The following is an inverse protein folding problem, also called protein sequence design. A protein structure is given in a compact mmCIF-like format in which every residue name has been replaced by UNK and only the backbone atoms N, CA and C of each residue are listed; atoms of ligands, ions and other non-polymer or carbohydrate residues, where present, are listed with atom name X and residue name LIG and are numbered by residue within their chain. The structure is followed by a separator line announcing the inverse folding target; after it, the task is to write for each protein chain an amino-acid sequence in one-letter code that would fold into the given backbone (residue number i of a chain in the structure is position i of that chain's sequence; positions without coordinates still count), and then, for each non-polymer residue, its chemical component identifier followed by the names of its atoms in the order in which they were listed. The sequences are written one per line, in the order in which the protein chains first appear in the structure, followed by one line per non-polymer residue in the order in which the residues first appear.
data_IF_541530946250
#
_entry.id   IF_541530946250
#
_cell.length_a   1.000
_cell.length_b   1.000
_cell.length_c   1.000
_cell.angle_alpha   90.00
_cell.angle_beta   90.00
_cell.angle_gamma   90.00
#
_symmetry.space_group_name_H-M   'P 1'
#
loop_
_entity.id
_entity.type
_entity.pdbx_description
1 polymer ?
#
# COMPACT_ATOMS: atom_id res chain seq x y z
N UNK A 1 19.56 -14.14 -34.45
CA UNK A 1 18.61 -13.23 -33.17
C UNK A 1 19.73 -13.13 -32.40
N UNK A 2 19.76 -11.43 -32.40
CA UNK A 2 21.00 -10.68 -31.61
C UNK A 2 21.05 -11.08 -30.18
N UNK A 3 19.33 -10.83 -29.91
CA UNK A 3 19.56 -11.62 -28.15
C UNK A 3 18.26 -12.63 -27.97
N UNK A 4 19.10 -13.62 -26.55
CA UNK A 4 18.25 -14.37 -26.33
C UNK A 4 17.58 -13.89 -24.90
N UNK A 5 16.08 -14.35 -24.46
CA UNK A 5 15.61 -14.01 -22.96
C UNK A 5 16.56 -14.03 -21.81
N UNK A 6 17.37 -14.68 -21.37
CA UNK A 6 18.58 -14.91 -20.95
C UNK A 6 19.65 -13.91 -20.51
N UNK A 7 19.69 -13.52 -22.18
CA UNK A 7 20.93 -12.18 -22.65
C UNK A 7 20.20 -11.01 -21.71
N UNK A 8 18.80 -11.23 -22.19
CA UNK A 8 18.33 -9.66 -21.57
C UNK A 8 18.20 -9.96 -20.28
N UNK A 9 17.63 -10.73 -19.64
CA UNK A 9 17.65 -11.01 -18.51
C UNK A 9 18.92 -10.35 -17.91
N UNK A 10 20.03 -10.85 -18.28
CA UNK A 10 21.43 -11.20 -17.50
C UNK A 10 21.65 -9.98 -17.40
N UNK A 11 22.19 -8.89 -18.57
CA UNK A 11 22.32 -7.86 -18.42
C UNK A 11 21.98 -6.55 -18.57
N UNK A 12 20.37 -6.56 -18.23
CA UNK A 12 19.03 -5.54 -18.25
C UNK A 12 18.30 -6.04 -17.46
N UNK A 13 17.45 -7.25 -17.29
CA UNK A 13 15.85 -7.36 -16.69
C UNK A 13 16.46 -7.83 -15.37
N UNK A 14 17.09 -8.32 -14.80
CA UNK A 14 17.82 -8.53 -13.35
C UNK A 14 17.72 -7.45 -12.83
N UNK A 15 18.16 -6.45 -13.33
CA UNK A 15 18.49 -4.60 -12.93
C UNK A 15 17.26 -4.03 -12.83
N UNK A 16 16.07 -4.22 -12.92
CA UNK A 16 14.81 -3.26 -13.56
C UNK A 16 15.13 -1.69 -13.99
N UNK A 17 16.54 -2.41 -15.24
CA UNK A 17 16.72 -1.08 -16.07
C UNK A 17 15.72 -0.50 -16.32
N UNK A 18 15.13 0.74 -16.83
CA UNK A 18 14.63 1.31 -17.38
C UNK A 18 16.05 1.46 -18.48
N UNK A 19 15.02 1.13 -20.11
CA UNK A 19 15.86 0.49 -21.31
C UNK A 19 14.62 0.93 -21.88
N UNK A 20 15.50 1.33 -23.48
CA UNK A 20 14.96 2.18 -24.75
C UNK A 20 15.00 0.88 -25.70
N UNK A 21 13.91 -0.13 -26.46
CA UNK A 21 13.92 -1.42 -26.90
C UNK A 21 13.96 -0.81 -28.78
N UNK A 22 14.48 -0.92 -29.20
CA UNK A 22 14.49 -0.77 -31.11
C UNK A 22 13.99 -1.85 -31.81
N UNK A 23 13.15 -2.44 -32.19
CA UNK A 23 12.48 -3.21 -33.05
C UNK A 23 13.10 -3.80 -34.64
N UNK A 24 13.61 -4.70 -34.93
CA UNK A 24 13.52 -4.93 -36.61
C UNK A 24 13.04 -4.59 -37.23
N UNK A 25 12.85 -3.63 -38.21
CA UNK A 25 12.33 -3.57 -39.20
C UNK A 25 11.23 -4.42 -40.15
N UNK A 26 10.22 -4.64 -39.65
CA UNK A 26 9.03 -5.26 -40.51
C UNK A 26 8.97 -6.68 -39.54
N UNK A 27 9.38 -6.64 -38.23
CA UNK A 27 8.52 -7.37 -37.09
C UNK A 27 7.51 -7.37 -36.72
N UNK A 28 6.80 -8.59 -36.34
CA UNK A 28 5.49 -7.88 -35.54
C UNK A 28 5.66 -6.71 -33.91
N UNK A 29 6.84 -6.90 -33.78
CA UNK A 29 6.98 -5.78 -32.55
C UNK A 29 7.01 -4.56 -33.04
N UNK A 30 7.73 -4.24 -34.17
CA UNK A 30 7.68 -3.44 -35.27
C UNK A 30 6.30 -2.52 -35.48
N UNK A 31 5.59 -3.24 -36.25
CA UNK A 31 4.27 -3.44 -36.54
C UNK A 31 3.40 -2.86 -35.66
N UNK A 32 3.14 -3.64 -34.67
CA UNK A 32 2.59 -3.31 -33.18
C UNK A 32 2.83 -2.30 -32.33
N UNK A 33 3.70 -1.82 -31.77
CA UNK A 33 4.16 -0.79 -31.13
C UNK A 33 5.34 0.21 -31.57
N UNK A 34 5.81 0.52 -32.87
CA UNK A 34 5.94 1.06 -33.40
C UNK A 34 7.56 0.82 -33.36
N UNK A 35 8.73 1.81 -33.95
CA UNK A 35 10.00 1.40 -34.11
C UNK A 35 10.81 1.25 -32.72
N UNK A 36 10.07 1.64 -31.99
CA UNK A 36 10.58 1.67 -30.21
C UNK A 36 10.22 2.09 -29.95
N UNK A 37 10.27 1.13 -28.22
CA UNK A 37 9.64 1.74 -27.17
C UNK A 37 10.40 1.65 -26.13
N UNK A 38 10.46 2.58 -24.74
CA UNK A 38 10.85 2.91 -23.45
C UNK A 38 10.31 2.26 -22.62
N UNK A 39 10.70 1.75 -21.04
CA UNK A 39 10.11 0.98 -20.42
C UNK A 39 11.23 0.11 -19.29
N UNK A 40 10.88 -1.11 -19.01
CA UNK A 40 11.51 -1.55 -18.22
C UNK A 40 11.03 -3.28 -18.48
N UNK A 41 11.90 -4.02 -18.71
CA UNK A 41 11.25 -5.68 -18.71
C UNK A 41 10.56 -5.79 -17.26
N UNK A 42 9.97 -6.77 -17.20
CA UNK A 42 8.35 -7.37 -16.23
C UNK A 42 8.31 -8.72 -16.83
N UNK A 43 8.71 -9.44 -14.96
CA UNK A 43 8.72 -10.71 -15.03
C UNK A 43 8.01 -11.17 -13.73
N UNK A 44 7.14 -12.46 -14.08
CA UNK A 44 6.32 -12.47 -12.69
C UNK A 44 7.23 -13.52 -12.23
N UNK A 45 6.88 -14.07 -10.24
CA UNK A 45 7.98 -14.43 -9.56
C UNK A 45 8.59 -15.60 -9.96
N UNK A 46 7.71 -16.54 -10.69
CA UNK A 46 8.09 -17.68 -11.49
C UNK A 46 8.46 -17.79 -12.73
N UNK A 47 8.47 -16.87 -13.37
CA UNK A 47 9.99 -16.08 -14.69
C UNK A 47 11.31 -15.81 -13.95
N UNK A 48 10.69 -15.16 -13.76
CA UNK A 48 12.44 -14.70 -12.41
C UNK A 48 13.46 -15.65 -11.86
N UNK A 49 12.91 -16.50 -10.92
CA UNK A 49 13.17 -17.70 -10.61
C UNK A 49 14.19 -18.54 -11.45
N UNK A 50 13.33 -18.98 -12.64
CA UNK A 50 13.83 -19.29 -13.62
C UNK A 50 15.09 -18.88 -14.12
N UNK A 51 14.68 -17.67 -14.44
CA UNK A 51 15.97 -17.08 -15.71
C UNK A 51 16.90 -16.81 -14.52
N UNK A 52 16.95 -16.50 -13.36
CA UNK A 52 18.25 -16.20 -11.95
C UNK A 52 18.93 -17.62 -12.33
N UNK A 53 18.11 -18.77 -11.98
CA UNK A 53 19.10 -20.30 -12.13
C UNK A 53 19.54 -19.95 -13.57
N UNK A 54 18.51 -20.19 -14.70
CA UNK A 54 19.48 -20.04 -16.17
C UNK A 54 21.38 -19.37 -15.94
N UNK A 55 21.04 -18.05 -15.95
CA UNK A 55 21.74 -17.33 -16.10
C UNK A 55 23.06 -17.42 -14.96
N UNK A 56 22.87 -18.22 -13.88
CA UNK A 56 23.83 -18.28 -12.73
C UNK A 56 24.87 -19.07 -13.61
N UNK A 57 24.67 -19.87 -14.54
CA UNK A 57 25.52 -20.82 -15.15
C UNK A 57 26.52 -19.78 -16.25
N UNK A 58 27.86 -20.09 -16.79
CA UNK A 58 28.55 -19.53 -17.71
C UNK A 58 27.94 -19.41 -18.99
N UNK A 59 27.69 -20.82 -18.98
CA UNK A 59 26.92 -21.04 -20.63
C UNK A 59 25.63 -21.20 -20.55
N UNK A 60 24.92 -20.93 -20.58
CA UNK A 60 23.50 -20.63 -20.77
C UNK A 60 22.83 -21.01 -22.36
N UNK A 61 21.47 -21.88 -22.13
CA UNK A 61 20.49 -22.14 -23.59
C UNK A 61 19.91 -20.86 -23.83
N UNK A 62 20.04 -20.55 -25.26
CA UNK A 62 19.71 -19.37 -25.73
C UNK A 62 18.52 -19.28 -26.40
N UNK A 63 17.54 -19.02 -25.92
CA UNK A 63 15.85 -19.18 -26.08
C UNK A 63 15.37 -17.93 -27.21
N UNK A 64 14.52 -18.13 -28.24
CA UNK A 64 13.97 -17.07 -28.43
C UNK A 64 12.07 -16.74 -27.57
N UNK A 65 12.41 -15.94 -26.65
CA UNK A 65 11.17 -16.55 -25.77
C UNK A 65 10.52 -14.98 -25.98
N UNK A 66 8.83 -14.84 -25.86
CA UNK A 66 7.90 -13.87 -25.13
C UNK A 66 8.73 -13.17 -24.20
N UNK A 67 9.04 -12.07 -24.05
CA UNK A 67 9.27 -10.68 -22.71
C UNK A 67 8.57 -9.85 -22.88
N UNK A 68 8.21 -9.99 -21.19
CA UNK A 68 6.98 -9.12 -20.51
C UNK A 68 7.42 -7.83 -20.71
N UNK A 69 6.91 -6.96 -20.88
CA UNK A 69 7.34 -5.11 -20.77
C UNK A 69 6.12 -4.41 -20.45
N UNK A 70 6.94 -3.31 -19.20
CA UNK A 70 5.95 -2.10 -19.02
C UNK A 70 6.45 -1.39 -19.39
N UNK A 71 5.88 -0.66 -20.26
CA UNK A 71 5.87 0.97 -20.90
C UNK A 71 5.83 1.80 -20.27
N UNK A 72 7.26 2.86 -20.54
CA UNK A 72 6.83 4.06 -19.77
C UNK A 72 5.51 5.10 -19.98
N UNK A 73 4.62 5.42 -18.67
CA UNK A 73 3.39 6.10 -19.15
C UNK A 73 3.83 7.56 -19.38
N UNK A 74 3.43 7.83 -20.70
CA UNK A 74 3.61 9.22 -20.66
C UNK A 74 5.26 9.63 -22.08
N UNK A 75 5.79 8.30 -21.99
CA UNK A 75 6.84 8.41 -22.76
C UNK A 75 6.45 7.53 -24.19
N UNK A 76 5.54 7.13 -24.67
CA UNK A 76 5.64 5.61 -25.50
C UNK A 76 3.98 6.64 -26.04
N UNK A 77 3.40 6.53 -27.45
CA UNK A 77 2.84 6.76 -27.79
C UNK A 77 1.98 5.19 -27.61
N UNK A 78 1.62 4.79 -27.02
CA UNK A 78 0.36 3.45 -27.22
C UNK A 78 -0.82 3.48 -26.28
N UNK A 79 -1.73 3.06 -27.50
CA UNK A 79 -2.56 2.74 -26.60
C UNK A 79 -2.69 1.93 -25.73
N UNK A 80 -4.54 1.73 -24.68
CA UNK A 80 -4.14 1.02 -23.48
C UNK A 80 -4.11 -0.49 -23.99
N UNK A 81 -4.45 -0.81 -24.88
CA UNK A 81 -4.96 -2.37 -25.44
C UNK A 81 -3.07 -2.98 -26.23
N UNK A 82 -1.93 -2.11 -26.20
CA UNK A 82 -0.68 -2.09 -26.97
C UNK A 82 0.01 -2.09 -25.33
N UNK A 83 -0.45 -1.16 -24.28
CA UNK A 83 0.20 -1.57 -23.25
C UNK A 83 -0.45 -2.78 -22.38
N UNK A 84 -1.40 -3.27 -22.58
CA UNK A 84 -2.03 -4.50 -21.86
C UNK A 84 -1.21 -5.60 -22.84
N UNK A 85 -0.91 -5.48 -24.02
CA UNK A 85 -0.69 -6.74 -24.88
C UNK A 85 1.34 -6.66 -24.41
N UNK A 86 1.92 -5.84 -24.22
CA UNK A 86 3.33 -5.54 -24.00
C UNK A 86 3.94 -6.50 -22.29
N UNK A 87 2.19 -6.03 -21.48
CA UNK A 87 2.35 -6.44 -20.02
C UNK A 87 1.95 -7.89 -20.15
N UNK A 88 1.20 -8.53 -20.66
CA UNK A 88 0.66 -9.81 -20.59
C UNK A 88 0.89 -10.76 -21.65
N UNK A 89 1.24 -10.15 -22.87
CA UNK A 89 2.27 -11.31 -24.22
C UNK A 89 3.62 -10.86 -24.00
N UNK A 90 4.01 -10.00 -24.32
CA UNK A 90 5.46 -9.64 -24.02
C UNK A 90 6.02 -9.15 -25.79
N UNK A 91 7.25 -9.45 -25.91
CA UNK A 91 7.78 -9.08 -26.89
C UNK A 91 8.78 -10.29 -27.43
N UNK A 92 8.76 -10.25 -28.53
CA UNK A 92 9.56 -11.61 -28.63
C UNK A 92 11.24 -11.16 -28.70
N UNK A 93 12.18 -11.94 -28.58
CA UNK A 93 13.47 -11.74 -28.41
C UNK A 93 14.65 -11.09 -29.20
N UNK A 94 13.89 -11.82 -29.91
CA UNK A 94 14.39 -12.20 -31.72
C UNK A 94 13.68 -10.66 -32.54
N UNK A 95 12.91 -10.05 -32.14
CA UNK A 95 12.22 -8.90 -32.79
C UNK A 95 13.32 -8.03 -32.00
N UNK A 96 13.81 -7.55 -31.44
CA UNK A 96 14.82 -6.77 -30.48
C UNK A 96 15.96 -6.80 -31.65
N UNK A 97 16.28 -5.58 -31.94
CA UNK A 97 17.68 -5.25 -32.54
C UNK A 97 19.07 -4.23 -31.58
N UNK A 98 18.66 -3.48 -30.35
CA UNK A 98 18.94 -2.65 -29.77
C UNK A 98 18.66 -2.26 -28.53
N UNK A 99 19.33 -2.41 -27.27
CA UNK A 99 18.99 -2.09 -25.87
C UNK A 99 19.43 -1.22 -25.41
N UNK A 100 19.34 0.20 -25.35
CA UNK A 100 19.80 1.22 -24.84
C UNK A 100 19.30 1.32 -23.17
N UNK A 101 20.25 1.09 -22.26
CA UNK A 101 20.19 1.51 -21.54
C UNK A 101 21.41 2.44 -20.25
N UNK A 102 21.25 3.19 -19.01
CA UNK A 102 21.85 4.06 -18.42
C UNK A 102 23.03 3.01 -17.68
N UNK A 103 23.94 3.70 -18.00
CA UNK A 103 25.33 2.72 -17.55
C UNK A 103 25.38 2.94 -16.34
N UNK A 104 24.57 2.78 -15.15
CA UNK A 104 25.20 3.14 -13.41
C UNK A 104 25.21 1.20 -13.74
N UNK A 105 26.28 1.03 -12.37
CA UNK A 105 26.65 -0.08 -11.55
C UNK A 105 24.94 -0.10 -11.03
N UNK A 106 24.12 -1.40 -11.25
CA UNK A 106 22.97 -1.48 -10.14
C UNK A 106 23.26 -3.47 -9.99
N UNK A 107 22.76 -3.53 -8.51
CA UNK A 107 22.67 -4.55 -8.42
C UNK A 107 21.37 -5.40 -8.40
N UNK A 108 21.43 -6.53 -8.77
CA UNK A 108 20.07 -7.59 -8.89
C UNK A 108 19.87 -7.49 -6.92
N UNK A 109 18.32 -6.51 -6.98
CA UNK A 109 17.85 -6.37 -5.78
C UNK A 109 17.37 -7.84 -5.65
N UNK A 110 16.64 -8.50 -6.67
CA UNK A 110 15.78 -10.02 -6.01
C UNK A 110 16.84 -10.98 -4.96
N UNK A 111 17.84 -10.95 -5.54
CA UNK A 111 18.75 -11.73 -5.45
C UNK A 111 19.23 -11.53 -3.97
N UNK A 112 19.00 -10.23 -3.09
CA UNK A 112 19.55 -9.93 -2.24
C UNK A 112 18.84 -10.15 -0.83
N UNK A 113 18.98 -10.61 0.44
CA UNK A 113 18.62 -11.30 1.63
C UNK A 113 18.78 -10.13 2.70
N UNK A 114 19.40 -8.86 2.72
CA UNK A 114 19.59 -7.61 3.24
C UNK A 114 18.43 -7.02 3.75
N UNK A 115 18.48 -6.13 4.65
CA UNK A 115 17.59 -5.04 4.93
C UNK A 115 18.03 -3.77 4.10
N UNK A 116 16.59 -3.25 3.29
CA UNK A 116 16.77 -1.88 2.12
C UNK A 116 16.75 -1.25 2.76
N UNK A 117 17.24 0.17 2.76
CA UNK A 117 17.06 1.35 3.46
C UNK A 117 16.18 2.42 2.00
N UNK A 118 14.57 2.76 2.24
CA UNK A 118 14.23 3.79 1.20
C UNK A 118 15.05 5.45 0.94
N UNK A 119 15.15 5.69 0.28
CA UNK A 119 15.66 7.01 -0.09
C UNK A 119 15.14 8.01 0.72
N UNK A 120 16.03 9.23 1.53
CA UNK A 120 15.43 9.57 2.47
C UNK A 120 14.49 10.37 1.73
N UNK A 121 13.20 11.10 2.43
CA UNK A 121 12.13 11.77 2.08
C UNK A 121 12.91 13.10 1.66
N UNK A 122 12.61 14.02 0.42
CA UNK A 122 12.51 15.36 0.67
C UNK A 122 12.02 16.13 1.18
N UNK A 123 12.56 16.88 2.14
CA UNK A 123 12.48 18.23 3.60
C UNK A 123 11.61 19.33 3.19
N UNK A 124 10.56 19.49 2.49
CA UNK A 124 10.30 20.31 2.43
C UNK A 124 9.90 21.45 4.32
N UNK A 125 10.26 22.25 4.22
CA UNK A 125 10.26 23.02 5.43
C UNK A 125 9.30 24.03 5.19
N UNK A 126 8.17 24.18 5.67
CA UNK A 126 6.43 24.75 5.74
C UNK A 126 6.06 24.95 6.94
N UNK A 127 5.84 26.60 7.35
CA UNK A 127 5.17 27.01 8.51
C UNK A 127 3.52 27.21 8.47
N UNK A 128 3.37 26.26 9.56
CA UNK A 128 1.56 26.08 9.50
C UNK A 128 1.11 26.66 10.93
N UNK A 129 2.22 27.05 11.34
CA UNK A 129 1.42 27.80 12.85
C UNK A 129 0.30 28.42 13.00
N UNK A 130 -0.11 29.20 11.74
CA UNK A 130 -1.40 30.18 11.60
C UNK A 130 -2.46 29.51 10.94
N UNK A 131 -2.64 28.69 10.38
CA UNK A 131 -2.91 27.37 9.79
C UNK A 131 -4.32 26.67 10.67
N UNK A 132 -5.70 26.97 10.80
CA UNK A 132 -6.35 25.90 11.49
C UNK A 132 -6.40 25.05 11.11
N UNK A 133 -5.92 23.65 11.71
CA UNK A 133 -6.24 22.56 10.75
C UNK A 133 -7.37 21.60 10.69
N UNK A 134 -8.51 21.97 11.27
CA UNK A 134 -9.72 21.70 10.98
C UNK A 134 -10.33 22.27 10.13
N UNK A 135 -10.10 23.84 9.73
CA UNK A 135 -10.50 24.09 8.53
C UNK A 135 -10.03 23.63 7.73
N UNK A 136 -9.03 23.22 7.57
CA UNK A 136 -8.05 23.03 6.50
C UNK A 136 -8.27 21.58 6.13
N UNK A 137 -8.60 20.70 7.10
CA UNK A 137 -9.50 19.34 6.80
C UNK A 137 -10.43 19.39 6.48
N UNK A 138 -11.56 20.35 6.65
CA UNK A 138 -12.92 20.25 6.33
C UNK A 138 -13.01 20.63 4.94
N UNK A 139 -12.14 21.54 4.32
CA UNK A 139 -11.36 22.06 2.76
C UNK A 139 -11.60 21.02 2.31
N UNK A 140 -10.00 19.95 2.63
CA UNK A 140 -9.35 19.04 1.69
C UNK A 140 -10.53 18.17 1.58
N UNK A 141 -11.30 17.84 2.71
CA UNK A 141 -12.43 16.88 2.61
C UNK A 141 -13.55 17.15 1.57
N UNK A 142 -14.01 18.17 1.82
CA UNK A 142 -15.03 19.23 0.93
C UNK A 142 -15.17 18.58 -0.54
N UNK A 143 -13.22 19.10 -0.71
CA UNK A 143 -12.96 19.32 -2.34
C UNK A 143 -12.81 17.75 -2.65
N UNK A 144 -12.33 16.69 -2.06
CA UNK A 144 -12.57 15.11 -2.40
C UNK A 144 -13.91 14.89 -2.39
N UNK A 145 -14.48 15.15 -1.30
CA UNK A 145 -16.38 15.05 -2.02
C UNK A 145 -17.02 15.25 -3.57
N UNK A 146 -16.28 16.69 -3.66
CA UNK A 146 -17.15 17.61 -4.34
C UNK A 146 -16.36 17.10 -5.77
N UNK A 147 -15.28 16.33 -6.20
CA UNK A 147 -14.45 15.54 -6.88
C UNK A 147 -14.50 14.36 -7.32
N UNK A 148 -15.80 13.72 -6.29
CA UNK A 148 -15.69 12.40 -6.67
C UNK A 148 -14.98 11.37 -5.93
N UNK A 149 -14.27 11.69 -4.71
CA UNK A 149 -13.60 11.03 -4.21
C UNK A 149 -14.04 10.73 -3.29
N UNK A 150 -14.05 9.22 -2.65
CA UNK A 150 -14.51 8.42 -1.38
C UNK A 150 -13.66 9.25 -0.09
N UNK A 151 -14.06 9.11 0.89
CA UNK A 151 -13.47 9.41 2.24
C UNK A 151 -13.25 8.12 3.21
N UNK A 152 -12.67 8.13 3.72
CA UNK A 152 -12.51 6.69 4.72
C UNK A 152 -13.25 6.70 5.97
N UNK A 153 -13.59 5.67 6.74
CA UNK A 153 -14.60 5.79 7.83
C UNK A 153 -14.04 6.67 8.89
N UNK A 154 -12.58 6.76 9.24
CA UNK A 154 -11.87 7.64 10.00
C UNK A 154 -12.10 9.13 9.99
N UNK A 155 -11.78 9.64 8.17
CA UNK A 155 -11.74 10.53 8.05
C UNK A 155 -13.53 11.16 7.75
N UNK A 156 -14.42 10.36 7.42
CA UNK A 156 -15.75 11.34 7.64
C UNK A 156 -16.30 11.00 9.68
N UNK A 157 -15.49 10.06 10.37
CA UNK A 157 -15.84 10.51 11.57
C UNK A 157 -15.64 11.75 11.83
N UNK A 158 -14.39 12.26 11.47
CA UNK A 158 -13.19 13.56 12.03
C UNK A 158 -14.07 14.48 11.40
N UNK A 159 -14.34 14.35 10.17
CA UNK A 159 -15.23 15.37 9.73
C UNK A 159 -16.69 15.94 10.23
N UNK A 160 -16.96 15.10 10.13
CA UNK A 160 -18.62 15.00 10.79
C UNK A 160 -18.42 15.13 12.52
N UNK A 161 -17.26 14.87 13.40
CA UNK A 161 -17.02 15.24 14.57
C UNK A 161 -16.93 16.99 14.58
N UNK A 162 -16.29 17.88 14.00
CA UNK A 162 -15.55 19.10 13.30
C UNK A 162 -16.98 20.35 13.46
N UNK A 163 -17.74 19.29 12.39
CA UNK A 163 -18.80 20.06 11.56
C UNK A 163 -20.07 20.35 13.22
N UNK A 164 -20.16 19.09 13.63
CA UNK A 164 -21.09 18.86 14.78
C UNK A 164 -20.60 19.99 15.62
N UNK A 165 -19.26 20.05 15.94
CA UNK A 165 -18.97 21.11 16.94
C UNK A 165 -19.11 22.63 16.45
N UNK A 166 -18.87 23.18 14.97
CA UNK A 166 -19.23 24.32 14.71
C UNK A 166 -20.40 24.89 14.96
N UNK A 167 -21.18 23.26 14.08
CA UNK A 167 -22.21 23.73 13.65
C UNK A 167 -24.03 23.77 13.87
N UNK A 168 -23.55 22.70 15.21
CA UNK A 168 -24.71 21.92 16.09
C UNK A 168 -26.03 23.25 15.98
N UNK A 169 -25.60 24.31 17.05
CA UNK A 169 -27.03 24.92 16.72
C UNK A 169 -27.58 25.71 15.66
N UNK A 170 -27.06 25.57 14.60
CA UNK A 170 -27.17 25.89 13.32
C UNK A 170 -28.02 24.74 12.19
N UNK A 171 -27.77 23.60 12.42
CA UNK A 171 -27.88 22.62 11.99
C UNK A 171 -29.89 22.22 11.96
N UNK A 172 -30.74 21.84 11.27
CA UNK A 172 -31.58 21.29 11.06
C UNK A 172 -31.91 19.87 11.80
N UNK A 173 -32.82 19.95 12.70
CA UNK A 173 -33.01 18.67 13.37
C UNK A 173 -32.78 17.24 12.85
N UNK A 174 -33.05 17.22 11.30
CA UNK A 174 -33.37 16.14 10.09
C UNK A 174 -31.69 16.42 9.56
N UNK A 175 -30.79 16.95 9.95
CA UNK A 175 -29.48 16.39 9.28
C UNK A 175 -28.72 16.08 10.58
N UNK A 176 -29.16 16.33 12.05
CA UNK A 176 -28.27 15.85 13.64
C UNK A 176 -28.83 14.49 13.77
N UNK A 177 -30.43 13.97 12.93
CA UNK A 177 -30.16 12.35 12.48
C UNK A 177 -29.10 11.47 12.20
N UNK A 178 -28.20 12.49 11.00
CA UNK A 178 -27.26 11.13 10.05
C UNK A 178 -26.13 11.38 10.86
N UNK A 179 -25.74 11.67 12.26
CA UNK A 179 -24.54 12.10 13.01
C UNK A 179 -25.12 10.77 14.47
N UNK A 180 -26.58 10.81 14.64
CA UNK A 180 -26.92 9.38 15.82
C UNK A 180 -27.11 8.26 14.74
N UNK A 181 -26.88 7.24 15.90
CA UNK A 181 -26.84 5.67 15.71
C UNK A 181 -28.62 5.76 15.44
N UNK A 182 -29.34 4.95 14.96
CA UNK A 182 -30.74 5.17 14.31
C UNK A 182 -31.09 3.87 15.79
N UNK A 183 -30.76 3.27 16.33
CA UNK A 183 -31.24 1.82 17.53
C UNK A 183 -31.15 3.06 19.31
N UNK A 184 -29.63 3.80 19.06
CA UNK A 184 -29.75 4.55 20.33
C UNK A 184 -29.84 6.06 20.65
N UNK A 185 -30.07 6.60 19.60
CA UNK A 185 -30.76 7.78 19.23
C UNK A 185 -29.01 8.44 19.68
N UNK A 186 -28.25 8.26 19.86
CA UNK A 186 -26.57 8.90 20.55
C UNK A 186 -25.96 9.09 19.76
N UNK A 187 -25.04 10.08 19.71
CA UNK A 187 -23.83 10.47 18.62
C UNK A 187 -22.98 8.98 18.21
N UNK A 188 -22.44 8.54 16.98
CA UNK A 188 -22.23 7.54 16.74
C UNK A 188 -20.47 7.25 17.66
N UNK A 189 -19.88 6.74 18.12
CA UNK A 189 -18.42 6.61 18.75
C UNK A 189 -17.61 7.09 17.99
N UNK A 190 -17.38 7.19 16.61
CA UNK A 190 -16.42 7.35 15.85
C UNK A 190 -16.50 9.12 16.18
N UNK A 191 -17.65 9.77 15.55
CA UNK A 191 -17.76 11.25 15.34
C UNK A 191 -17.78 11.72 16.66
N UNK A 192 -18.31 10.82 18.11
CA UNK A 192 -18.21 11.30 19.03
C UNK A 192 -17.19 11.88 19.74
N UNK A 193 -15.61 10.95 19.32
CA UNK A 193 -14.42 11.14 19.66
C UNK A 193 -14.24 12.46 19.14
N UNK A 194 -14.06 12.60 17.70
CA UNK A 194 -13.64 13.76 16.95
C UNK A 194 -14.63 14.93 17.85
N UNK A 195 -15.77 14.63 18.09
CA UNK A 195 -16.17 16.32 18.49
C UNK A 195 -15.23 16.30 19.57
N UNK A 196 -16.05 16.07 20.70
CA UNK A 196 -15.23 16.12 21.62
C UNK A 196 -13.44 16.41 21.73
N UNK A 197 -12.76 15.69 21.05
CA UNK A 197 -11.35 16.27 20.70
C UNK A 197 -11.22 17.44 20.41
N UNK A 198 -12.09 17.42 19.03
CA UNK A 198 -12.01 19.38 18.67
C UNK A 198 -12.57 20.05 20.18
N UNK A 199 -13.29 19.85 20.98
CA UNK A 199 -13.43 20.66 22.04
C UNK A 199 -12.51 20.79 22.59
N UNK A 200 -11.85 19.98 23.42
CA UNK A 200 -10.37 19.66 24.03
C UNK A 200 -9.31 20.44 23.14
N UNK A 201 -9.07 20.29 22.33
CA UNK A 201 -8.02 21.69 21.22
C UNK A 201 -8.43 23.01 21.36
N UNK A 202 -9.62 22.91 21.58
CA UNK A 202 -9.99 24.87 21.42
C UNK A 202 -10.24 25.29 22.97
N UNK A 203 -10.03 24.48 23.92
CA UNK A 203 -10.11 24.38 25.46
C UNK A 203 -11.83 24.56 25.86
N UNK A 204 -13.07 24.36 24.82
CA UNK A 204 -13.94 24.53 24.80
C UNK A 204 -14.96 23.03 25.85
N UNK A 205 -14.16 21.98 26.35
CA UNK A 205 -14.93 21.01 27.41
C UNK A 205 -15.23 21.37 28.67
N UNK A 206 -16.25 20.96 28.89
CA UNK A 206 -17.73 21.19 29.52
C UNK A 206 -16.39 20.62 31.13
N UNK A 207 -16.65 20.16 32.34
CA UNK A 207 -16.43 19.37 32.98
C UNK A 207 -17.22 17.83 33.28
N UNK A 208 -18.46 17.48 32.60
CA UNK A 208 -19.62 16.37 32.34
C UNK A 208 -19.02 15.76 30.35
N UNK A 209 -18.20 16.97 30.08
CA UNK A 209 -17.90 16.67 28.18
C UNK A 209 -16.56 16.12 28.66
N UNK A 210 -15.51 16.63 29.83
CA UNK A 210 -14.05 15.90 29.95
C UNK A 210 -14.19 14.48 30.47
N UNK A 211 -14.90 14.33 31.54
CA UNK A 211 -15.11 12.72 31.99
C UNK A 211 -15.74 12.20 30.73
N UNK A 212 -17.02 12.09 29.99
CA UNK A 212 -17.47 11.64 28.64
C UNK A 212 -16.28 11.19 27.85
N UNK A 213 -15.36 12.38 27.53
CA UNK A 213 -14.20 12.30 26.42
C UNK A 213 -13.40 11.05 27.16
N UNK A 214 -12.63 10.92 28.10
CA UNK A 214 -12.19 10.24 29.05
C UNK A 214 -12.53 8.95 28.60
N UNK A 215 -13.91 8.49 28.94
CA UNK A 215 -14.75 7.46 28.91
C UNK A 215 -14.69 6.97 27.46
N UNK A 216 -14.27 7.52 26.67
CA UNK A 216 -14.57 7.55 25.11
C UNK A 216 -13.33 7.19 24.64
N UNK A 217 -12.24 8.20 25.05
CA UNK A 217 -10.64 7.15 24.85
C UNK A 217 -10.87 5.88 26.03
N UNK A 218 -11.05 5.64 26.89
CA UNK A 218 -10.79 3.53 27.58
C UNK A 218 -11.23 3.27 26.91
N UNK A 219 -12.95 3.38 25.95
CA UNK A 219 -13.22 2.28 25.49
C UNK A 219 -12.65 1.96 24.59
N UNK A 220 -11.71 3.35 23.46
CA UNK A 220 -11.15 3.09 22.16
C UNK A 220 -9.86 1.92 22.58
N UNK A 221 -9.20 2.46 23.89
CA UNK A 221 -8.19 1.75 24.34
C UNK A 221 -8.34 -0.34 24.70
N UNK A 222 -9.44 0.33 25.41
CA UNK A 222 -9.90 -1.09 25.80
C UNK A 222 -9.80 -2.05 24.21
N UNK A 223 -11.23 -1.39 23.55
CA UNK A 223 -11.20 -2.50 22.01
C UNK A 223 -9.47 -2.16 21.46
N UNK A 224 -9.02 -1.91 21.55
CA UNK A 224 -7.52 -2.00 20.96
C UNK A 224 -6.88 -3.08 21.81
N UNK A 225 -6.69 -3.32 23.11
CA UNK A 225 -6.12 -3.91 23.36
C UNK A 225 -7.13 -5.44 23.58
N UNK A 226 -8.06 -5.48 23.35
CA UNK A 226 -8.99 -6.57 22.81
C UNK A 226 -8.16 -6.92 21.45
N UNK A 227 -8.51 -6.25 20.52
CA UNK A 227 -7.52 -6.40 18.99
C UNK A 227 -6.26 -7.26 19.29
N UNK A 228 -5.19 -6.52 19.96
CA UNK A 228 -4.31 -7.22 20.26
C UNK A 228 -3.79 -8.31 20.66
N UNK A 229 -4.40 -8.32 22.09
CA UNK A 229 -4.63 -9.83 22.46
C UNK A 229 -5.70 -10.83 21.68
N UNK A 230 -6.10 -10.74 20.70
CA UNK A 230 -7.13 -11.76 19.92
C UNK A 230 -5.63 -12.17 18.94
N UNK A 231 -4.54 -10.74 17.96
CA UNK A 231 -3.69 -11.33 17.54
C UNK A 231 -2.60 -12.22 18.12
N UNK A 232 -2.13 -11.61 19.10
CA UNK A 232 -1.08 -12.12 20.18
C UNK A 232 -1.41 -13.73 20.38
N UNK A 233 -2.93 -13.99 20.41
CA UNK A 233 -3.26 -15.55 20.94
C UNK A 233 -3.51 -16.44 19.52
N UNK A 234 -3.16 -15.80 18.15
CA UNK A 234 -2.45 -16.03 17.05
C UNK A 234 -1.14 -16.74 16.64
N UNK A 235 -0.35 -15.66 17.39
CA UNK A 235 1.08 -16.07 17.75
C UNK A 235 1.45 -17.12 17.95
N UNK A 236 1.01 -17.55 19.08
CA UNK A 236 1.61 -18.69 20.06
C UNK A 236 0.37 -19.22 21.02
N UNK A 237 0.55 -20.92 21.12
CA UNK A 237 -0.17 -21.28 22.39
C UNK A 237 -0.13 -20.58 23.76
N UNK A 238 0.93 -20.53 24.05
CA UNK A 238 1.28 -19.72 25.30
C UNK A 238 1.68 -18.34 25.25
N UNK A 239 0.40 -17.46 24.62
CA UNK A 239 0.54 -16.31 24.60
C UNK A 239 0.82 -14.96 25.85
N UNK A 240 0.29 -15.72 26.86
CA UNK A 240 0.29 -15.05 28.12
C UNK A 240 2.17 -15.31 28.28
N UNK A 241 3.16 -16.20 28.01
CA UNK A 241 4.25 -15.88 27.92
C UNK A 241 5.40 -14.92 26.87
N UNK A 242 3.95 -14.08 25.72
CA UNK A 242 4.63 -13.51 25.38
C UNK A 242 5.21 -11.88 25.86
N UNK A 243 5.03 -11.78 26.59
CA UNK A 243 5.25 -10.24 27.69
C UNK A 243 6.58 -10.61 28.18
N UNK A 244 7.07 -12.07 28.25
CA UNK A 244 8.46 -12.23 28.69
C UNK A 244 9.87 -12.63 27.89
N UNK A 245 8.95 -13.35 26.63
CA UNK A 245 9.50 -13.68 25.94
C UNK A 245 10.10 -12.65 24.23
N UNK A 246 9.20 -11.41 24.22
CA UNK A 246 9.13 -10.37 23.25
C UNK A 246 8.93 -8.97 23.91
N UNK A 247 9.31 -8.48 24.88
CA UNK A 247 9.03 -7.52 26.01
C UNK A 247 9.03 -6.42 24.65
N UNK A 248 10.11 -6.37 23.96
CA UNK A 248 10.99 -4.97 23.04
C UNK A 248 9.83 -4.74 22.39
N UNK A 249 9.47 -5.97 21.38
CA UNK A 249 8.58 -6.29 20.49
C UNK A 249 7.34 -5.50 21.06
N UNK A 250 6.64 -6.09 21.97
CA UNK A 250 5.37 -5.73 22.91
C UNK A 250 5.30 -4.46 22.99
N UNK A 251 6.71 -4.02 23.81
CA UNK A 251 6.17 -2.55 24.36
C UNK A 251 6.44 -1.34 22.70
N UNK A 252 7.03 -1.55 21.73
CA UNK A 252 6.90 -0.96 19.99
C UNK A 252 5.34 -1.02 19.57
N UNK A 253 4.74 -2.49 19.95
CA UNK A 253 3.81 -2.55 19.53
C UNK A 253 2.46 -1.45 20.26
N UNK A 254 2.63 -1.55 21.60
CA UNK A 254 1.32 -0.86 22.35
C UNK A 254 2.23 0.52 22.41
N UNK A 255 3.27 0.85 22.33
CA UNK A 255 3.32 2.53 21.84
C UNK A 255 2.73 3.13 20.76
N UNK A 256 3.10 2.30 19.83
CA UNK A 256 2.35 3.00 18.21
C UNK A 256 0.96 2.56 18.81
N UNK A 257 0.69 1.21 18.72
CA UNK A 257 -0.77 0.93 19.07
C UNK A 257 -1.57 2.13 19.66
N UNK A 258 -1.50 2.65 20.60
CA UNK A 258 -2.20 3.79 21.99
C UNK A 258 -2.25 4.81 20.97
N UNK A 259 -1.32 5.20 20.33
CA UNK A 259 -2.37 6.67 19.09
C UNK A 259 -2.11 6.16 17.64
N UNK A 260 -2.65 5.01 17.44
CA UNK A 260 -2.76 4.75 16.12
C UNK A 260 -4.20 5.47 15.88
N UNK A 261 -4.72 5.53 14.18
CA UNK A 261 -6.33 5.84 14.24
C UNK A 261 -5.88 5.01 12.33
N UNK A 262 -6.83 4.43 12.14
CA UNK A 262 -7.24 4.47 10.65
C UNK A 262 -6.50 5.32 9.69
N UNK A 263 -5.97 5.15 8.59
CA UNK A 263 -5.20 6.08 8.07
C UNK A 263 -5.39 5.76 6.72
N UNK A 264 -5.45 6.49 5.85
CA UNK A 264 -5.55 5.98 4.33
C UNK A 264 -3.85 5.90 3.83
N UNK A 265 -3.85 4.53 2.48
CA UNK A 265 -2.79 4.54 2.43
C UNK A 265 -2.83 4.60 1.00
N UNK A 266 -3.96 5.07 -0.06
CA UNK A 266 -3.92 5.83 -1.52
C UNK A 266 -4.09 7.03 -1.35
N UNK A 267 -4.30 7.57 -2.51
CA UNK A 267 -5.06 8.86 -2.78
C UNK A 267 -5.62 9.08 -4.10
N UNK A 268 -6.04 7.76 -4.51
CA UNK A 268 -7.22 7.60 -5.34
C UNK A 268 -8.62 7.87 -5.47
N UNK A 269 -9.41 7.73 -5.91
CA UNK A 269 -11.12 8.11 -5.95
C UNK A 269 -11.39 7.12 -4.66
N UNK A 270 -10.97 6.03 -4.67
CA UNK A 270 -11.39 4.86 -3.70
C UNK A 270 -9.81 4.88 -3.18
N UNK A 271 -9.81 5.55 -1.76
CA UNK A 271 -8.94 5.16 -0.97
C UNK A 271 -8.54 3.60 -0.52
N UNK A 272 -7.77 2.96 -0.64
CA UNK A 272 -7.08 2.06 0.34
C UNK A 272 -6.71 2.74 1.70
N UNK A 273 -6.96 1.72 2.31
CA UNK A 273 -6.58 2.31 3.90
C UNK A 273 -6.70 1.31 4.96
N UNK A 274 -6.00 0.98 6.03
CA UNK A 274 -5.96 0.17 7.27
C UNK A 274 -6.92 0.72 8.42
N UNK A 275 -6.79 -0.46 9.21
CA UNK A 275 -7.49 -0.10 10.47
C UNK A 275 -6.52 -0.71 11.44
N UNK A 276 -6.54 -0.82 12.74
CA UNK A 276 -5.68 -1.22 14.09
C UNK A 276 -6.03 -2.68 13.46
N UNK A 277 -6.93 -3.75 13.32
CA UNK A 277 -6.57 -4.90 13.17
C UNK A 277 -5.66 -5.38 11.78
N UNK A 278 -5.90 -4.50 10.77
CA UNK A 278 -4.70 -5.15 9.79
C UNK A 278 -3.55 -4.75 9.85
N UNK A 279 -2.96 -3.34 10.67
CA UNK A 279 -1.86 -3.33 10.61
C UNK A 279 -0.92 -4.11 12.10
N UNK A 280 -1.65 -4.78 12.76
CA UNK A 280 -1.41 -5.69 13.66
C UNK A 280 -0.72 -7.41 12.99
N UNK A 281 -1.86 -7.25 11.98
CA UNK A 281 -1.70 -8.38 11.41
C UNK A 281 -0.53 -8.19 10.31
N UNK A 282 -0.07 -7.05 10.05
CA UNK A 282 0.73 -6.79 9.17
C UNK A 282 2.43 -7.17 9.49
N UNK A 283 2.25 -6.03 10.88
CA UNK A 283 3.25 -5.39 11.24
C UNK A 283 3.86 -6.94 12.35
N UNK A 284 2.88 -7.88 13.35
CA UNK A 284 3.31 -8.81 13.92
C UNK A 284 3.64 -10.11 13.35
N UNK A 285 3.11 -10.20 12.19
CA UNK A 285 3.61 -11.32 10.95
C UNK A 285 4.89 -11.25 10.02
N UNK A 286 4.61 -9.72 9.39
CA UNK A 286 5.70 -9.58 8.57
C UNK A 286 6.86 -8.64 8.92
N UNK A 287 7.00 -8.28 9.79
CA UNK A 287 7.94 -6.97 10.21
C UNK A 287 9.05 -7.93 11.50
N UNK A 288 10.03 -8.11 10.99
CA UNK A 288 10.62 -8.55 12.00
C UNK A 288 11.44 -7.78 12.98
N UNK A 289 11.43 -6.70 13.41
CA UNK A 289 11.88 -5.97 14.56
C UNK A 289 10.51 -6.38 15.64
N UNK A 290 9.16 -6.07 14.85
CA UNK A 290 7.56 -6.97 15.66
C UNK A 290 7.27 -8.28 15.70
N UNK A 291 7.94 -9.23 14.89
CA UNK A 291 7.54 -10.47 14.76
C UNK A 291 7.48 -11.40 16.30
N UNK A 292 6.40 -11.82 16.77
CA UNK A 292 6.32 -12.31 17.68
C UNK A 292 5.79 -14.02 17.55
N UNK A 293 6.29 -14.91 18.42
CA UNK A 293 5.90 -15.95 18.37
C UNK A 293 6.48 -16.83 17.35
N UNK A 294 6.19 -18.09 17.77
CA UNK A 294 7.13 -19.43 16.72
C UNK A 294 6.25 -18.98 15.83
N UNK A 295 4.44 -19.27 15.69
CA UNK A 295 3.80 -19.25 14.35
C UNK A 295 4.28 -18.52 13.18
N UNK A 296 4.75 -17.15 13.50
CA UNK A 296 4.75 -16.17 12.98
C UNK A 296 6.42 -16.16 12.54
N UNK A 297 7.42 -16.60 13.30
CA UNK A 297 8.61 -16.70 12.65
C UNK A 297 8.94 -17.69 11.54
N UNK A 298 7.89 -18.35 11.17
CA UNK A 298 7.68 -19.31 9.62
C UNK A 298 7.44 -18.16 8.56
N UNK A 299 7.02 -16.88 8.67
CA UNK A 299 6.27 -16.06 7.97
C UNK A 299 7.76 -15.19 7.41
N UNK A 300 7.25 -15.07 5.86
CA UNK A 300 7.88 -14.01 5.15
C UNK A 300 8.63 -12.59 5.53
N UNK A 301 9.26 -11.95 6.07
CA UNK A 301 9.46 -10.55 6.36
C UNK A 301 9.86 -9.91 5.15
N UNK A 302 9.57 -8.79 5.72
CA UNK A 302 9.68 -7.58 4.50
C UNK A 302 11.64 -7.30 4.89
N UNK A 303 12.46 -7.07 3.76
CA UNK A 303 13.28 -6.68 3.66
C UNK A 303 13.92 -4.75 4.06
N UNK A 304 12.85 -4.47 4.90
CA UNK A 304 12.98 -2.98 5.46
C UNK A 304 12.52 -2.91 6.96
N UNK A 305 13.12 -1.95 6.72
CA UNK A 305 12.54 -1.54 8.78
C UNK A 305 10.86 -0.48 8.98
N UNK A 306 11.04 -1.36 10.44
CA UNK A 306 9.43 -0.99 10.88
C UNK A 306 9.49 0.50 10.00
N UNK A 307 9.87 1.13 10.16
CA UNK A 307 9.54 2.93 10.02
C UNK A 307 9.34 2.79 8.54
N UNK A 308 9.50 2.47 7.84
CA UNK A 308 9.75 2.14 6.45
C UNK A 308 8.61 1.28 5.36
N UNK A 309 7.98 0.32 6.88
CA UNK A 309 6.80 -0.85 6.25
C UNK A 309 5.74 -0.32 5.46
N UNK A 310 4.64 1.36 6.44
CA UNK A 310 3.94 2.01 5.56
C UNK A 310 4.38 2.76 4.37
N UNK A 311 5.32 2.96 3.86
CA UNK A 311 5.72 3.69 2.88
C UNK A 311 5.95 2.67 1.84
N UNK A 312 6.60 1.58 1.93
CA UNK A 312 6.71 0.01 1.03
C UNK A 312 5.15 -0.15 0.51
N UNK A 313 4.33 -0.33 1.57
CA UNK A 313 2.82 -0.46 1.27
C UNK A 313 2.66 0.44 0.15
N UNK A 314 2.18 2.11 0.84
CA UNK A 314 2.07 2.66 0.05
C UNK A 314 2.40 2.94 -1.28
N UNK A 315 4.15 2.70 -1.68
CA UNK A 315 4.31 2.58 -2.99
C UNK A 315 4.12 1.41 -3.93
N UNK A 316 4.06 0.59 -2.92
CA UNK A 316 3.18 -1.22 -3.74
C UNK A 316 1.70 -0.86 -4.32
N UNK A 317 0.94 -0.09 -3.35
CA UNK A 317 -0.22 -0.29 -3.85
C UNK A 317 -0.72 1.08 -4.66
N UNK A 318 0.80 2.08 -4.90
CA UNK A 318 -0.01 3.14 -5.94
C UNK A 318 0.85 2.37 -7.29
N UNK A 319 1.29 1.11 -7.28
CA UNK A 319 1.67 0.81 -8.93
C UNK A 319 0.90 0.11 -9.46
N UNK A 320 -0.13 -0.21 -8.42
CA UNK A 320 -1.69 -1.30 -8.57
C UNK A 320 -2.93 -0.16 -8.58
N UNK A 321 -2.61 1.33 -7.99
CA UNK A 321 -3.99 2.24 -7.73
C UNK A 321 -4.95 2.23 -9.07
N UNK A 322 -4.30 2.40 -10.72
CA UNK A 322 -5.09 2.18 -11.64
C UNK A 322 -6.65 0.71 -11.87
N UNK A 323 -5.60 -0.26 -11.49
CA UNK A 323 -6.63 -1.72 -11.70
C UNK A 323 -7.51 -1.61 -10.06
N UNK A 324 -6.92 -1.20 -9.04
CA UNK A 324 -7.59 -1.26 -8.04
C UNK A 324 -8.97 -0.16 -8.19
N UNK A 325 -8.68 1.07 -8.59
CA UNK A 325 -9.65 1.88 -8.56
C UNK A 325 -10.78 1.49 -9.94
N UNK A 326 -10.23 0.61 -10.85
CA UNK A 326 -11.30 0.35 -12.14
C UNK A 326 -12.10 -0.81 -11.77
N UNK A 327 -11.23 -2.09 -10.55
CA UNK A 327 -12.00 -2.70 -10.09
C UNK A 327 -13.44 -2.81 -8.93
N UNK A 328 -13.15 -1.36 -8.19
CA UNK A 328 -14.24 -1.02 -6.97
C UNK A 328 -15.25 -0.18 -7.94
N UNK A 329 -14.85 0.17 -9.12
CA UNK A 329 -15.51 0.69 -10.04
C UNK A 329 -16.99 0.17 -10.75
N UNK A 330 -15.96 -1.53 -10.76
CA UNK A 330 -17.17 -1.52 -11.71
C UNK A 330 -17.39 -3.03 -10.90
N UNK A 331 -17.06 -3.68 -9.78
CA UNK A 331 -16.71 -4.36 -8.60
C UNK A 331 -17.01 -3.69 -7.80
N UNK A 332 -18.19 -3.10 -7.01
CA UNK A 332 -17.84 -2.05 -5.72
C UNK A 332 -17.82 -3.35 -4.84
N UNK A 333 -18.56 -4.04 -4.51
CA UNK A 333 -19.12 -5.80 -3.81
C UNK A 333 -18.22 -6.68 -3.38
N UNK A 334 -16.94 -6.71 -4.57
CA UNK A 334 -16.22 -7.76 -4.36
C UNK A 334 -14.89 -7.20 -4.20
N UNK A 335 -14.09 -8.21 -3.39
CA UNK A 335 -12.56 -8.28 -3.08
C UNK A 335 -11.71 -7.81 -4.10
N UNK A 336 -10.70 -7.30 -3.74
CA UNK A 336 -9.63 -7.08 -4.73
C UNK A 336 -8.27 -8.04 -4.22
N UNK A 337 -7.34 -8.45 -4.97
CA UNK A 337 -6.56 -9.28 -4.61
C UNK A 337 -5.62 -9.36 -6.03
N UNK A 338 -3.91 -9.07 -5.44
CA UNK A 338 -2.86 -9.75 -5.50
C UNK A 338 -1.83 -10.79 -5.19
N UNK A 339 -2.20 -11.88 -5.70
CA UNK A 339 -1.79 -12.91 -4.88
C UNK A 339 -0.85 -14.11 -6.26
N UNK A 340 0.38 -14.76 -5.32
CA UNK A 340 1.00 -15.35 -6.38
C UNK A 340 1.91 -14.78 -7.75
N UNK A 341 1.76 -15.36 -9.02
CA UNK A 341 1.90 -14.85 -10.40
C UNK A 341 1.21 -13.62 -10.58
N UNK A 342 0.55 -12.81 -9.80
CA UNK A 342 -0.18 -11.14 -9.98
C UNK A 342 0.20 -10.55 -8.68
N UNK A 343 1.07 -11.35 -7.97
CA UNK A 343 2.20 -10.28 -6.91
C UNK A 343 2.50 -9.03 -7.77
N UNK A 344 2.30 -7.73 -6.93
CA UNK A 344 3.15 -6.72 -7.58
C UNK A 344 4.60 -6.73 -7.10
N UNK A 345 5.08 -6.00 -7.91
CA UNK A 345 6.69 -6.22 -8.06
C UNK A 345 7.25 -4.70 -7.62
N UNK A 346 8.36 -5.00 -6.48
CA UNK A 346 8.73 -3.66 -6.07
C UNK A 346 9.92 -4.02 -5.40
N UNK A 347 11.10 -3.50 -5.90
CA UNK A 347 12.30 -3.07 -5.32
C UNK A 347 12.91 -4.54 -4.93
N UNK A 348 13.34 -5.78 -5.97
CA UNK A 348 13.92 -7.06 -5.78
C UNK A 348 12.48 -7.84 -5.11
N UNK A 349 11.61 -7.27 -4.79
CA UNK A 349 10.49 -8.37 -3.90
C UNK A 349 9.24 -8.35 -4.71
N UNK A 350 8.43 -9.17 -4.50
CA UNK A 350 6.76 -8.93 -5.06
C UNK A 350 6.11 -9.50 -4.02
N UNK A 351 5.19 -8.65 -4.08
CA UNK A 351 3.95 -8.32 -2.68
C UNK A 351 2.94 -8.70 -3.27
N UNK A 352 2.07 -9.54 -1.97
CA UNK A 352 0.78 -10.07 -1.82
C UNK A 352 -0.37 -9.25 -1.03
N UNK A 353 -1.25 -8.95 -1.49
CA UNK A 353 -2.32 -8.10 -0.83
C UNK A 353 -3.71 -8.45 -1.33
N UNK A 354 -4.73 -8.45 -0.13
CA UNK A 354 -5.86 -8.60 -0.25
C UNK A 354 -6.62 -6.67 0.28
N UNK A 355 -7.55 -6.31 -0.21
CA UNK A 355 -8.34 -5.30 -0.34
C UNK A 355 -9.81 -5.79 -0.16
N UNK A 356 -10.61 -5.18 0.61
CA UNK A 356 -11.84 -5.59 0.75
C UNK A 356 -12.66 -4.78 0.07
N UNK A 357 -14.23 -4.90 0.09
CA UNK A 357 -15.07 -3.77 -0.30
C UNK A 357 -14.94 -2.69 0.58
N UNK A 358 -15.35 -1.50 -0.24
CA UNK A 358 -14.87 -0.05 0.53
C UNK A 358 -13.45 0.10 1.40
N UNK A 359 -12.71 -0.52 0.07
CA UNK A 359 -10.99 -0.27 0.37
C UNK A 359 -9.91 -0.91 1.70
N UNK A 360 -10.59 -1.23 2.45
CA UNK A 360 -9.91 -1.67 3.98
C UNK A 360 -8.82 -2.65 3.42
N UNK A 361 -7.29 -2.32 3.61
CA UNK A 361 -6.57 -3.97 3.36
C UNK A 361 -6.48 -4.47 4.18
N UNK A 362 -6.34 -5.70 4.25
CA UNK A 362 -6.85 -6.84 5.09
C UNK A 362 -5.40 -7.65 5.24
N UNK A 363 -4.68 -7.96 4.32
CA UNK A 363 -3.40 -8.47 4.61
C UNK A 363 -2.33 -7.43 3.38
N UNK A 364 -1.13 -7.85 3.55
CA UNK A 364 -0.23 -7.16 3.08
C UNK A 364 1.34 -8.22 3.42
N UNK A 365 1.71 -8.79 2.42
CA UNK A 365 2.87 -9.45 2.66
C UNK A 365 3.95 -9.74 1.53
N UNK A 366 5.87 -10.19 1.93
CA UNK A 366 6.47 -10.55 0.37
C UNK A 366 5.98 -11.73 0.13
N UNK A 367 5.88 -11.97 -0.74
CA UNK A 367 5.76 -13.18 -1.58
C UNK A 367 6.83 -13.92 -1.80
N UNK A 368 7.01 -15.34 -1.53
CA UNK A 368 8.33 -15.96 -1.39
C UNK A 368 8.19 -16.14 -2.72
#
# INVERSE_FOLDING_TARGET
MIYSQEEIYKFTGQFDKVVSVSFRFGSEAAKKYGSYITGTFYYTPDEREKLEEAVAVDDFEKTDGLIKFKAGKGINQLSEEQIGDLRFEGILASDIIEILSFAKPVENEFSKSDIRNLPDPIVIKSNFSDVDEEELTLWTNNQRLKSGFKLIPEEINRHNGIILRKYEDKMPEEHLKNFKDPETGEIKKGIKYHYLNSKYYKDLLSNEEKAEFEKVINEDVDEKIKILGKELQKSQDKWKEVGINYKDALAWLIHFSSSFRPERLTHGKIPVWWDYESLLHIYMRHVSETQIGERFESKTVFQYKFKDIKRVIEMVLRRAEDEIIQHFTEHPDRDFRRVGAQSVYFNGDYYTFHISPGGRLRTFYKNN
#
